data_IF_787228928502
#
_entry.id   IF_787228928502
#
_cell.length_a   1.000
_cell.length_b   1.000
_cell.length_c   1.000
_cell.angle_alpha   90.00
_cell.angle_beta   90.00
_cell.angle_gamma   90.00
#
_symmetry.space_group_name_H-M   'P 1'
#
loop_
_entity.id
_entity.type
_entity.pdbx_description
1 polymer ?
#
# COMPACT_ATOMS: atom_id res chain seq x y z
N UNK A 1 14.62 -6.01 -6.90
CA UNK A 1 15.15 -5.23 -5.68
C UNK A 1 14.89 -4.33 -5.47
N UNK A 2 14.25 -4.16 -4.22
CA UNK A 2 14.78 -3.36 -2.99
C UNK A 2 14.02 -3.42 -1.48
N UNK A 3 12.88 -4.65 -1.48
CA UNK A 3 11.93 -4.72 -0.17
C UNK A 3 12.72 -5.03 0.60
N UNK A 4 13.83 -5.80 0.52
CA UNK A 4 15.05 -6.22 1.50
C UNK A 4 16.05 -4.67 2.24
N UNK A 5 16.22 -3.88 1.46
CA UNK A 5 16.70 -2.27 1.28
C UNK A 5 16.17 -1.83 2.32
N UNK A 6 14.64 -1.27 1.87
CA UNK A 6 14.45 -0.74 2.69
C UNK A 6 13.96 -1.00 4.22
N UNK A 7 13.60 -2.06 3.94
CA UNK A 7 13.23 -2.64 5.50
C UNK A 7 14.57 -2.80 6.42
N UNK A 8 15.90 -3.20 5.76
CA UNK A 8 16.68 -3.12 6.35
C UNK A 8 17.42 -1.97 6.91
N UNK A 9 17.39 -0.74 6.04
CA UNK A 9 17.49 0.46 6.56
C UNK A 9 16.42 1.21 7.41
N UNK A 10 15.38 0.51 7.66
CA UNK A 10 14.39 0.82 8.94
C UNK A 10 14.61 0.24 9.67
N UNK A 11 15.25 -1.17 9.92
CA UNK A 11 15.57 -2.34 11.05
C UNK A 11 16.05 -1.45 12.06
N UNK A 12 17.05 -0.37 11.80
CA UNK A 12 18.41 -0.64 12.57
C UNK A 12 18.21 0.50 13.34
N UNK A 13 17.07 1.64 13.57
CA UNK A 13 17.16 2.34 14.79
C UNK A 13 15.83 1.84 15.33
N UNK A 14 15.73 1.42 16.63
CA UNK A 14 14.21 1.69 17.55
C UNK A 14 14.54 2.80 17.90
N UNK A 15 13.57 3.93 17.38
CA UNK A 15 13.61 5.67 17.45
C UNK A 15 12.42 5.42 18.73
N UNK A 16 13.17 6.09 19.52
CA UNK A 16 12.08 6.52 20.48
C UNK A 16 10.42 6.87 20.45
N UNK A 17 10.22 6.98 19.74
CA UNK A 17 8.92 6.82 18.54
C UNK A 17 8.21 5.57 18.54
N UNK A 18 8.40 4.93 19.15
CA UNK A 18 7.82 3.33 18.73
C UNK A 18 6.82 3.30 19.82
N UNK A 19 6.89 3.70 20.98
CA UNK A 19 5.89 4.29 22.29
C UNK A 19 4.87 4.92 21.75
N UNK A 20 4.83 6.31 20.57
CA UNK A 20 4.13 7.24 20.16
C UNK A 20 2.89 6.29 19.54
N UNK A 21 1.44 6.98 20.05
CA UNK A 21 0.26 6.32 19.87
C UNK A 21 0.14 6.36 18.40
N UNK A 22 -0.77 5.72 17.16
CA UNK A 22 -1.55 6.18 15.95
C UNK A 22 -1.70 7.73 16.47
N UNK A 23 -2.73 7.83 17.20
CA UNK A 23 -3.83 8.70 17.15
C UNK A 23 -2.79 9.86 17.44
N UNK A 24 -1.60 10.12 18.27
CA UNK A 24 -0.89 11.42 18.12
C UNK A 24 -0.18 11.08 16.78
N UNK A 25 0.29 10.33 16.43
CA UNK A 25 1.80 10.29 15.12
C UNK A 25 0.43 11.06 13.82
N UNK A 26 -1.01 10.76 13.74
CA UNK A 26 -1.66 10.76 13.06
C UNK A 26 -2.50 12.42 12.64
N UNK A 27 -2.74 12.75 14.55
CA UNK A 27 -2.57 14.33 14.90
C UNK A 27 -1.96 15.22 14.60
N UNK A 28 -0.17 15.14 14.91
CA UNK A 28 0.92 15.57 14.28
C UNK A 28 1.11 15.70 12.68
N UNK A 29 0.49 14.96 12.15
CA UNK A 29 0.65 14.43 10.16
C UNK A 29 -0.22 15.73 10.15
N UNK A 30 -1.71 15.53 10.44
CA UNK A 30 -2.38 16.35 10.01
C UNK A 30 -2.68 17.82 10.47
N UNK A 31 -2.17 18.22 11.25
CA UNK A 31 -2.10 19.81 11.92
C UNK A 31 -1.00 20.18 11.43
N UNK A 32 0.30 19.54 11.45
CA UNK A 32 1.76 19.90 10.82
C UNK A 32 2.28 19.55 10.06
N UNK A 33 1.77 18.90 9.44
CA UNK A 33 2.81 17.45 8.06
C UNK A 33 3.59 16.98 8.59
N UNK A 34 4.32 16.78 9.57
CA UNK A 34 5.03 15.77 10.44
C UNK A 34 5.51 15.11 9.79
N UNK A 35 6.34 15.08 8.44
CA UNK A 35 6.83 13.86 7.87
C UNK A 35 7.64 12.45 8.60
N UNK A 36 7.80 12.72 10.34
CA UNK A 36 8.44 11.69 10.54
C UNK A 36 7.39 11.14 11.52
N UNK A 37 5.79 11.16 11.97
CA UNK A 37 5.04 10.95 12.25
C UNK A 37 4.05 10.10 10.98
N UNK A 38 4.21 10.70 9.60
CA UNK A 38 3.86 9.76 8.68
C UNK A 38 4.56 8.78 8.44
N UNK A 39 5.56 8.89 8.30
CA UNK A 39 6.73 7.51 8.05
C UNK A 39 6.59 6.53 9.19
N UNK A 40 6.88 7.02 10.38
CA UNK A 40 6.23 6.03 11.39
C UNK A 40 4.84 5.16 11.19
N UNK A 41 3.92 6.09 11.10
CA UNK A 41 2.34 5.28 10.85
C UNK A 41 2.24 4.52 9.15
N UNK A 42 3.20 4.68 8.39
CA UNK A 42 3.52 4.08 7.23
C UNK A 42 4.37 2.60 7.55
N UNK A 43 5.39 2.79 8.58
CA UNK A 43 6.33 1.46 8.74
C UNK A 43 5.53 1.00 9.46
N UNK A 44 4.58 1.37 10.40
CA UNK A 44 4.18 0.57 11.54
C UNK A 44 3.07 -0.40 10.68
N UNK A 45 2.14 0.43 9.99
CA UNK A 45 1.04 -0.20 9.21
C UNK A 45 1.37 -1.02 7.47
N UNK A 46 2.29 -0.57 7.37
CA UNK A 46 3.18 -1.03 5.82
C UNK A 46 2.96 -2.72 5.90
N UNK A 47 3.30 -3.87 6.27
CA UNK A 47 2.89 -5.49 6.25
C UNK A 47 1.61 -5.81 6.34
N UNK A 48 1.13 -5.51 7.51
CA UNK A 48 -0.09 -5.49 7.57
C UNK A 48 -1.33 -4.61 5.93
N UNK A 49 -1.12 -4.18 5.51
CA UNK A 49 -1.86 -3.19 4.32
C UNK A 49 -1.02 -4.03 3.46
N UNK A 50 0.34 -4.26 3.08
CA UNK A 50 0.84 -5.24 2.11
C UNK A 50 0.40 -6.65 1.97
N UNK A 51 -0.42 -6.91 3.01
CA UNK A 51 -0.70 -8.70 3.43
C UNK A 51 -2.30 -8.46 2.54
N UNK A 52 -2.80 -7.44 3.23
CA UNK A 52 -4.32 -7.08 2.67
C UNK A 52 -4.74 -6.82 1.09
N UNK A 53 -3.10 -6.15 0.86
CA UNK A 53 -3.41 -5.85 -0.94
C UNK A 53 -2.99 -7.07 -1.98
N UNK A 54 -1.92 -7.96 -1.34
CA UNK A 54 -1.34 -9.25 -2.20
C UNK A 54 -2.82 -10.31 -1.74
N UNK A 55 -3.48 -10.22 -0.69
CA UNK A 55 -4.41 -11.58 -0.77
C UNK A 55 -5.69 -11.33 -1.72
N UNK A 56 -5.91 -9.77 -1.89
CA UNK A 56 -7.37 -9.29 -2.46
C UNK A 56 -7.30 -9.17 -4.00
N UNK A 57 -6.06 -8.79 -4.71
CA UNK A 57 -5.32 -8.58 -6.02
C UNK A 57 -5.04 -9.33 -6.64
N UNK A 58 -5.50 -9.39 -8.11
CA UNK A 58 -4.96 -10.64 -8.46
C UNK A 58 -3.13 -11.06 -9.36
N UNK A 59 -2.53 -10.06 -9.29
CA UNK A 59 -1.24 -9.54 -10.19
C UNK A 59 -0.45 -9.05 -8.74
N UNK A 60 0.75 -8.88 -8.60
CA UNK A 60 1.72 -8.20 -7.90
C UNK A 60 1.17 -6.71 -8.01
N UNK A 61 1.11 -5.96 -9.41
CA UNK A 61 1.09 -4.76 -10.05
C UNK A 61 -0.11 -4.26 -9.58
N UNK A 62 -1.57 -5.16 -9.08
CA UNK A 62 -2.90 -4.64 -8.90
C UNK A 62 -2.37 -4.85 -7.14
N UNK A 63 -1.18 -5.29 -6.64
CA UNK A 63 -1.25 -5.63 -5.12
C UNK A 63 -0.43 -4.01 -4.93
N UNK A 64 0.69 -3.73 -5.76
CA UNK A 64 1.26 -2.50 -5.36
C UNK A 64 0.48 -1.01 -5.69
N UNK A 65 -0.42 -1.60 -6.98
CA UNK A 65 -1.44 0.11 -6.78
C UNK A 65 -2.24 -0.23 -5.63
N UNK A 66 -2.87 -1.14 -5.04
CA UNK A 66 -3.73 -1.04 -3.99
C UNK A 66 -3.03 -0.10 -3.27
N UNK A 67 -1.67 -0.87 -2.10
CA UNK A 67 -1.14 -0.40 -1.86
C UNK A 67 -0.83 1.30 -1.27
N UNK A 68 -0.33 1.45 -2.53
CA UNK A 68 -0.05 3.37 -3.53
C UNK A 68 -1.05 3.74 -2.78
N UNK A 69 -2.38 3.33 -3.25
CA UNK A 69 -3.60 3.98 -3.08
C UNK A 69 -4.30 4.30 -1.46
N UNK A 70 -3.90 3.06 -0.92
CA UNK A 70 -4.04 3.30 0.53
C UNK A 70 -3.29 4.26 1.39
N UNK A 71 -1.88 4.83 1.07
CA UNK A 71 -0.90 5.43 2.25
C UNK A 71 -1.65 6.75 0.97
N UNK A 72 -1.89 7.16 0.00
CA UNK A 72 -1.97 8.04 -0.85
C UNK A 72 -3.32 8.89 -0.20
N UNK A 73 -4.03 7.99 0.45
CA UNK A 73 -5.55 8.04 0.48
C UNK A 73 -5.49 9.03 1.98
N UNK A 74 -4.50 8.04 2.89
CA UNK A 74 -3.73 8.58 4.23
C UNK A 74 -3.53 10.07 3.92
N UNK A 75 -2.34 10.47 3.32
CA UNK A 75 -1.69 11.59 3.18
C UNK A 75 -2.70 12.81 2.33
N UNK A 76 -3.62 12.97 1.70
CA UNK A 76 -4.96 13.40 1.32
C UNK A 76 -5.74 13.68 2.89
N UNK A 77 -5.65 12.54 3.40
CA UNK A 77 -7.53 12.65 4.04
C UNK A 77 -6.78 12.03 5.65
N UNK A 78 -5.64 12.57 6.06
CA UNK A 78 -5.16 11.98 7.67
C UNK A 78 -6.34 13.00 8.77
N UNK A 79 -6.63 14.16 8.07
CA UNK A 79 -7.43 14.95 9.04
C UNK A 79 -9.37 14.06 9.08
N UNK A 80 -9.49 13.55 8.47
CA UNK A 80 -10.91 12.88 8.44
C UNK A 80 -10.89 11.39 9.06
N UNK A 81 -9.50 10.62 9.50
CA UNK A 81 -9.38 9.86 9.67
C UNK A 81 -9.39 9.39 11.23
N UNK A 82 -10.43 9.06 12.22
CA UNK A 82 -10.63 9.10 13.16
C UNK A 82 -9.29 8.01 13.92
N UNK A 83 -8.36 9.04 14.78
CA UNK A 83 -7.17 8.54 15.41
C UNK A 83 -7.45 7.09 15.90
N UNK A 84 -8.18 6.57 16.69
CA UNK A 84 -8.59 5.22 17.49
C UNK A 84 -8.52 3.73 15.94
N UNK A 85 -8.69 4.09 14.86
CA UNK A 85 -8.94 3.16 13.78
C UNK A 85 -8.16 3.14 12.58
N UNK A 86 -6.79 3.99 12.92
CA UNK A 86 -5.72 3.71 11.21
C UNK A 86 -5.60 2.94 10.37
N UNK A 87 -5.36 1.40 11.65
CA UNK A 87 -4.96 0.64 11.01
C UNK A 87 -6.06 -0.59 10.20
N UNK A 88 -7.17 -0.38 10.95
CA UNK A 88 -8.58 -0.20 10.53
C UNK A 88 -9.23 -0.10 8.92
N UNK A 89 -9.14 1.37 9.42
CA UNK A 89 -9.24 2.53 8.27
C UNK A 89 -8.46 1.71 6.75
N UNK A 90 -7.25 1.92 7.02
CA UNK A 90 -6.19 1.46 6.25
C UNK A 90 -6.32 0.19 5.61
N UNK A 91 -7.08 -0.95 6.04
CA UNK A 91 -6.90 -2.23 6.16
C UNK A 91 -8.32 -2.07 4.53
N UNK A 92 -9.69 -1.16 5.04
CA UNK A 92 -10.88 -1.17 4.68
C UNK A 92 -10.28 -0.12 2.82
N UNK A 93 -9.84 0.64 2.92
CA UNK A 93 -9.23 1.74 2.09
C UNK A 93 -8.55 0.79 1.07
N UNK A 94 -7.32 -0.33 1.55
CA UNK A 94 -6.64 -1.38 0.68
C UNK A 94 -7.52 -2.32 0.44
N UNK A 95 -8.17 -2.95 1.10
CA UNK A 95 -9.50 -3.94 0.25
C UNK A 95 -10.39 -3.33 -0.55
N UNK A 96 -10.91 -2.33 -0.29
CA UNK A 96 -11.62 -1.47 -1.51
C UNK A 96 -10.84 -0.88 -2.43
N UNK A 97 -9.57 -0.99 -2.76
CA UNK A 97 -8.41 -0.27 -3.80
C UNK A 97 -8.45 -1.84 -4.30
N UNK A 98 -7.65 -2.70 -3.45
CA UNK A 98 -7.59 -3.98 -4.48
C UNK A 98 -8.81 -4.63 -5.10
N UNK A 99 -10.00 -4.82 -4.48
CA UNK A 99 -10.92 -5.37 -5.17
C UNK A 99 -11.79 -4.75 -6.25
N UNK A 100 -11.27 -2.91 -6.28
CA UNK A 100 -11.68 -2.38 -7.36
C UNK A 100 -11.09 -2.66 -8.64
N UNK A 101 -9.18 -2.97 -8.74
CA UNK A 101 -8.34 -2.90 -9.36
C UNK A 101 -8.82 -4.07 -10.34
N UNK A 102 -8.81 -5.38 -9.46
CA UNK A 102 -9.46 -6.43 -9.59
C UNK A 102 -10.60 -7.07 -10.15
N UNK A 103 -11.51 -6.03 -10.48
CA UNK A 103 -12.90 -5.55 -11.38
C UNK A 103 -12.58 -5.10 -12.62
N UNK A 104 -11.88 -3.61 -12.54
CA UNK A 104 -11.22 -3.03 -13.72
C UNK A 104 -10.44 -3.91 -14.43
N UNK A 105 -9.50 -5.06 -13.97
CA UNK A 105 -8.91 -6.07 -14.92
C UNK A 105 -9.75 -7.21 -15.46
N UNK A 106 -10.85 -7.11 -14.72
CA UNK A 106 -11.13 -8.09 -15.05
C UNK A 106 -12.53 -8.09 -16.25
N UNK A 107 -12.82 -6.80 -16.15
CA UNK A 107 -13.73 -6.13 -17.50
C UNK A 107 -12.55 -5.82 -18.44
N UNK A 108 -11.53 -5.41 -18.38
CA UNK A 108 -10.62 -5.57 -19.94
C UNK A 108 -10.39 -7.13 -20.13
N UNK A 109 -10.61 -8.01 -19.66
CA UNK A 109 -10.21 -9.01 -19.74
C UNK A 109 -11.25 -10.29 -20.28
N UNK A 110 -12.48 -9.06 -20.49
CA UNK A 110 -13.96 -9.83 -20.66
C UNK A 110 -13.75 -10.96 -22.16
N UNK A 111 -14.66 -11.69 -22.42
CA UNK A 111 -14.15 -12.87 -23.75
C UNK A 111 -13.88 -12.20 -25.01
N UNK A 112 -12.20 -12.11 -25.17
CA UNK A 112 -12.11 -11.80 -26.60
C UNK A 112 -13.00 -12.26 -27.91
N UNK A 113 -13.36 -11.01 -28.51
CA UNK A 113 -13.82 -11.38 -29.68
C UNK A 113 -12.69 -11.46 -30.46
N UNK A 114 -12.79 -12.75 -31.34
CA UNK A 114 -11.45 -12.70 -31.78
C UNK A 114 -10.66 -11.95 -33.18
N UNK A 115 -9.70 -12.20 -32.72
CA UNK A 115 -8.65 -11.27 -33.29
C UNK A 115 -8.48 -9.75 -33.49
N UNK A 116 -7.51 -9.53 -32.09
CA UNK A 116 -6.44 -8.59 -32.70
C UNK A 116 -5.26 -8.48 -31.88
N UNK A 117 -3.92 -8.95 -32.80
CA UNK A 117 -2.74 -9.05 -32.38
C UNK A 117 -1.95 -8.14 -31.86
N UNK A 118 -1.84 -8.31 -30.02
CA UNK A 118 -1.42 -6.56 -29.16
C UNK A 118 0.03 -8.07 -28.72
N UNK A 119 1.01 -7.55 -29.30
CA UNK A 119 2.41 -7.01 -29.53
C UNK A 119 2.46 -6.74 -28.20
N UNK A 120 2.98 -6.80 -26.92
CA UNK A 120 3.58 -5.94 -26.28
C UNK A 120 3.70 -6.55 -24.91
N UNK A 121 4.57 -6.72 -24.11
CA UNK A 121 4.97 -6.76 -22.50
C UNK A 121 4.18 -8.05 -22.06
N UNK A 122 5.00 -8.99 -21.92
CA UNK A 122 5.30 -10.00 -20.84
C UNK A 122 5.63 -9.60 -19.74
N UNK A 123 4.97 -9.99 -18.80
CA UNK A 123 5.06 -9.84 -17.35
C UNK A 123 6.17 -11.06 -17.38
N UNK A 124 7.25 -9.97 -17.47
CA UNK A 124 8.25 -11.89 -17.13
C UNK A 124 9.19 -11.39 -15.97
N UNK A 125 8.67 -12.39 -15.65
CA UNK A 125 9.38 -13.07 -14.02
C UNK A 125 10.88 -13.00 -13.98
N UNK A 126 11.59 -11.60 -13.66
CA UNK A 126 13.05 -11.65 -13.58
C UNK A 126 13.42 -12.07 -12.00
N UNK A 127 13.42 -13.22 -12.22
CA UNK A 127 14.32 -14.01 -11.42
C UNK A 127 15.58 -13.28 -11.06
N UNK A 128 15.81 -13.13 -9.53
CA UNK A 128 17.14 -12.45 -9.22
C UNK A 128 17.81 -12.71 -8.21
N UNK A 129 18.94 -14.21 -8.61
CA UNK A 129 20.08 -14.49 -7.80
C UNK A 129 21.21 -14.42 -8.97
N UNK A 130 22.30 -14.40 -8.42
CA UNK A 130 23.08 -15.22 -7.08
C UNK A 130 23.13 -14.04 -6.29
#
# INVERSE_FOLDING_TARGET
MSRRLLSRLLASVPSETDHVPDAELLRRFATANDLSALELLVRRHADAVWAACRRLSRCEADAEDAFQAAFLALIRGAGQVRARCVGAWLHRVAAHAALHLRRLAARQHGPAGPAQLRSGSECRTARYGP
#
